data_IF_964854829775
#
_entry.id   IF_964854829775
#
_cell.length_a   1.000
_cell.length_b   1.000
_cell.length_c   1.000
_cell.angle_alpha   90.00
_cell.angle_beta   90.00
_cell.angle_gamma   90.00
#
_symmetry.space_group_name_H-M   'P 1'
#
loop_
_entity.id
_entity.type
_entity.pdbx_description
1 polymer ?
#
# COMPACT_ATOMS: atom_id res chain seq x y z
N UNK A 1 -41.49 35.10 -49.92
CA UNK A 1 -42.50 35.69 -48.70
C UNK A 1 -43.04 34.69 -47.99
N UNK A 2 -42.28 34.20 -47.19
CA UNK A 2 -43.65 33.46 -45.85
C UNK A 2 -42.47 33.13 -44.78
N UNK A 3 -43.03 34.26 -43.47
CA UNK A 3 -42.24 34.18 -42.39
C UNK A 3 -42.80 33.28 -41.03
N UNK A 4 -42.45 32.65 -40.94
CA UNK A 4 -43.05 31.41 -39.84
C UNK A 4 -41.25 32.10 -38.32
N UNK A 5 -42.03 32.69 -37.27
CA UNK A 5 -41.37 32.81 -35.97
C UNK A 5 -40.63 31.78 -35.31
N UNK A 6 -40.58 31.56 -34.11
CA UNK A 6 -39.61 30.12 -33.40
C UNK A 6 -40.78 29.98 -32.72
N UNK A 7 -41.52 29.27 -32.34
CA UNK A 7 -42.09 28.90 -30.62
C UNK A 7 -41.22 28.44 -29.67
N UNK A 8 -41.00 29.36 -28.87
CA UNK A 8 -39.91 28.67 -27.28
C UNK A 8 -41.39 27.92 -26.60
N UNK A 9 -40.82 26.58 -26.02
CA UNK A 9 -41.62 25.87 -25.17
C UNK A 9 -40.49 26.39 -23.94
N UNK A 10 -41.51 27.23 -22.81
CA UNK A 10 -41.33 27.04 -21.41
C UNK A 10 -41.44 25.93 -21.05
N UNK A 11 -40.58 25.17 -20.47
CA UNK A 11 -40.54 24.13 -19.41
C UNK A 11 -40.45 24.51 -17.82
N UNK A 12 -41.68 23.82 -17.69
CA UNK A 12 -42.16 24.65 -16.20
C UNK A 12 -42.08 22.89 -15.21
N UNK A 13 -40.86 23.11 -14.75
CA UNK A 13 -40.90 21.81 -13.59
C UNK A 13 -41.73 21.92 -12.57
N UNK A 14 -42.98 21.14 -11.94
CA UNK A 14 -43.48 21.03 -10.88
C UNK A 14 -42.52 20.31 -9.88
N UNK A 15 -41.94 21.09 -9.32
CA UNK A 15 -41.79 20.99 -7.34
C UNK A 15 -42.71 19.88 -6.64
N UNK A 16 -42.61 18.50 -6.92
CA UNK A 16 -43.42 17.69 -6.44
C UNK A 16 -42.33 17.03 -5.15
N UNK A 17 -42.86 17.85 -3.91
CA UNK A 17 -42.29 17.70 -2.44
C UNK A 17 -42.78 16.26 -1.50
N UNK A 18 -42.12 15.67 -2.16
CA UNK A 18 -43.41 14.14 -1.32
C UNK A 18 -42.55 13.99 -0.02
N UNK A 19 -43.40 14.39 1.32
CA UNK A 19 -43.03 14.05 2.16
C UNK A 19 -42.95 12.47 2.92
N UNK A 20 -41.88 12.01 2.92
CA UNK A 20 -42.11 10.43 3.43
C UNK A 20 -42.22 9.94 4.71
N UNK A 21 -43.30 9.99 5.82
CA UNK A 21 -43.50 10.00 6.90
C UNK A 21 -43.34 8.65 7.03
N UNK A 22 -41.82 8.46 8.27
CA UNK A 22 -41.79 7.44 9.14
C UNK A 22 -42.44 6.03 8.72
N UNK A 23 -41.07 4.79 8.50
CA UNK A 23 -41.53 4.02 9.26
C UNK A 23 -39.84 3.38 9.98
N UNK A 24 -39.48 3.96 11.24
CA UNK A 24 -38.70 3.62 11.89
C UNK A 24 -39.09 2.67 12.55
N UNK A 25 -38.29 0.89 12.42
CA UNK A 25 -38.56 0.05 13.71
C UNK A 25 -37.52 0.35 14.24
N UNK A 26 -38.11 0.10 15.39
CA UNK A 26 -36.78 0.68 16.59
C UNK A 26 -36.61 -0.62 16.79
N UNK A 27 -35.28 -0.71 16.65
CA UNK A 27 -34.18 -2.25 17.08
C UNK A 27 -33.81 -1.21 18.09
N UNK A 28 -34.71 -1.45 19.02
CA UNK A 28 -34.52 -1.93 20.47
C UNK A 28 -32.71 -2.46 20.72
N UNK A 29 -32.15 -1.50 21.26
CA UNK A 29 -31.36 -1.83 22.27
C UNK A 29 -30.14 -2.65 22.36
N UNK A 30 -29.33 -3.12 21.19
CA UNK A 30 -28.48 -3.86 21.96
C UNK A 30 -26.87 -3.02 21.70
N UNK A 31 -27.06 -1.71 22.40
CA UNK A 31 -25.86 -0.52 22.70
C UNK A 31 -25.01 -1.62 23.53
N UNK A 32 -24.03 -2.72 23.17
CA UNK A 32 -23.41 -2.88 24.00
C UNK A 32 -22.33 -1.82 24.20
N UNK A 33 -21.74 -1.49 25.18
CA UNK A 33 -21.32 -0.30 25.76
C UNK A 33 -19.56 -0.42 24.34
N UNK A 34 -19.80 0.72 23.36
CA UNK A 34 -18.99 1.23 22.50
C UNK A 34 -17.91 1.53 23.54
N UNK A 35 -16.71 1.09 24.46
CA UNK A 35 -15.96 1.70 25.02
C UNK A 35 -14.77 2.23 23.80
N UNK A 36 -15.28 3.97 23.91
CA UNK A 36 -14.18 4.34 23.33
C UNK A 36 -12.75 4.08 23.73
N UNK A 37 -12.04 3.16 22.70
CA UNK A 37 -10.68 2.83 22.50
C UNK A 37 -9.80 4.32 22.90
N UNK A 38 -10.13 5.20 23.96
CA UNK A 38 -9.02 6.16 24.28
C UNK A 38 -7.41 5.65 24.54
N UNK A 39 -6.71 4.90 23.08
CA UNK A 39 -5.39 5.48 23.78
C UNK A 39 -5.02 6.84 23.48
N UNK A 40 -4.88 7.55 24.41
CA UNK A 40 -4.59 9.15 24.23
C UNK A 40 -2.98 8.64 23.36
N UNK A 41 -3.46 9.06 22.47
CA UNK A 41 -2.23 9.56 21.35
C UNK A 41 -1.56 10.34 21.76
N UNK A 42 -0.47 9.62 22.41
CA UNK A 42 1.05 10.25 22.93
C UNK A 42 1.13 11.63 22.05
N UNK A 43 1.00 12.76 22.63
CA UNK A 43 1.46 13.47 21.96
C UNK A 43 2.95 13.23 20.98
N UNK A 44 3.18 13.47 19.69
CA UNK A 44 4.25 13.08 19.10
C UNK A 44 5.51 14.56 19.77
N UNK A 45 6.55 13.61 20.54
CA UNK A 45 7.63 14.95 20.79
C UNK A 45 8.12 14.79 19.68
N UNK A 46 8.56 16.32 19.04
CA UNK A 46 9.43 16.50 17.73
C UNK A 46 10.58 16.09 17.86
N UNK A 47 11.07 15.12 18.56
CA UNK A 47 12.25 14.51 18.75
C UNK A 47 12.74 13.08 18.16
N UNK A 48 11.68 12.53 17.39
CA UNK A 48 11.76 11.70 16.91
C UNK A 48 12.91 11.69 15.61
N UNK A 49 14.11 11.41 15.75
CA UNK A 49 14.95 11.37 14.46
C UNK A 49 14.66 10.60 13.91
N UNK A 50 13.56 11.32 12.29
CA UNK A 50 13.73 10.47 10.79
C UNK A 50 14.75 10.10 10.70
N UNK A 51 15.35 9.58 10.61
CA UNK A 51 16.86 8.62 9.42
C UNK A 51 16.24 9.61 8.47
N UNK A 52 16.92 10.45 7.75
CA UNK A 52 16.93 10.51 6.09
C UNK A 52 17.46 9.84 5.49
N UNK A 53 17.16 8.97 5.21
CA UNK A 53 17.09 7.60 3.81
C UNK A 53 17.79 8.59 2.89
N UNK A 54 18.89 8.59 1.95
CA UNK A 54 18.99 9.12 1.27
C UNK A 54 18.43 9.04 -0.37
N UNK A 55 17.73 7.65 -0.05
CA UNK A 55 16.89 7.73 -1.27
C UNK A 55 15.47 8.19 -1.49
N UNK A 56 14.85 9.42 -0.76
CA UNK A 56 14.30 10.13 -0.31
C UNK A 56 14.37 11.72 -0.70
N UNK A 57 14.01 11.79 -1.73
CA UNK A 57 14.41 13.68 -2.14
C UNK A 57 13.54 14.86 -1.18
N UNK A 58 11.83 14.25 -1.08
CA UNK A 58 11.19 15.23 -0.21
C UNK A 58 11.59 14.17 1.33
N UNK A 59 11.75 14.74 2.23
CA UNK A 59 11.79 14.35 3.59
C UNK A 59 10.23 14.32 4.05
N UNK A 60 9.46 15.53 3.65
CA UNK A 60 8.15 15.27 4.50
C UNK A 60 7.31 13.89 3.52
N UNK A 61 7.66 13.19 2.31
CA UNK A 61 7.13 12.19 1.99
C UNK A 61 7.97 10.85 2.54
N UNK A 62 8.79 10.73 3.07
CA UNK A 62 9.24 10.17 4.02
C UNK A 62 8.83 10.08 5.50
N UNK A 63 8.67 10.82 6.23
CA UNK A 63 7.94 11.15 7.60
C UNK A 63 6.40 10.67 7.30
N UNK A 64 5.75 11.66 6.12
CA UNK A 64 4.45 10.60 5.97
C UNK A 64 4.34 9.09 5.73
N UNK A 65 5.27 8.68 5.12
CA UNK A 65 5.44 7.02 4.81
C UNK A 65 5.00 6.58 5.86
N UNK A 66 6.56 6.89 7.14
CA UNK A 66 6.94 6.47 7.79
C UNK A 66 6.02 6.65 9.59
N UNK A 67 5.05 7.16 9.34
CA UNK A 67 4.00 7.80 9.88
C UNK A 67 2.72 7.01 9.60
N UNK A 68 2.25 6.91 8.54
CA UNK A 68 1.63 5.84 8.20
C UNK A 68 1.77 4.00 8.08
N UNK A 69 3.03 4.02 8.31
CA UNK A 69 3.49 2.46 8.62
C UNK A 69 3.26 2.34 9.94
N UNK A 70 3.55 3.14 10.82
CA UNK A 70 3.08 3.00 11.92
C UNK A 70 2.22 3.03 12.13
N UNK A 71 1.03 4.08 11.86
CA UNK A 71 -0.38 3.88 12.17
C UNK A 71 -1.06 2.11 11.46
N UNK A 72 -0.52 1.81 10.55
CA UNK A 72 -0.79 0.37 10.06
C UNK A 72 -0.59 -0.65 11.36
N UNK A 73 0.93 -0.68 11.57
CA UNK A 73 0.98 -1.28 13.06
C UNK A 73 0.04 -1.29 13.87
N UNK A 74 -0.39 0.02 14.30
CA UNK A 74 -1.16 0.33 15.87
C UNK A 74 -2.33 -0.56 15.56
N UNK A 75 -3.03 -0.14 14.41
CA UNK A 75 -4.37 -0.50 14.13
C UNK A 75 -4.58 -2.24 13.73
N UNK A 76 -3.23 -2.61 13.41
CA UNK A 76 -3.12 -4.35 13.49
C UNK A 76 -3.22 -5.12 14.67
N UNK A 77 -2.50 -4.24 15.68
CA UNK A 77 -2.44 -4.45 16.95
C UNK A 77 -3.66 -4.61 17.74
N UNK A 78 -4.26 -3.08 17.39
CA UNK A 78 -5.55 -3.13 17.74
C UNK A 78 -6.20 -4.15 17.35
N UNK A 79 -6.42 -4.83 16.63
CA UNK A 79 -7.00 -5.72 15.94
C UNK A 79 -7.10 -6.91 16.61
N UNK A 80 -5.78 -7.55 16.64
CA UNK A 80 -5.55 -8.63 17.52
C UNK A 80 -5.65 -8.27 18.72
N UNK A 81 -6.29 -7.26 19.41
CA UNK A 81 -6.33 -7.13 20.84
C UNK A 81 -7.96 -7.53 20.79
N UNK A 82 -9.01 -6.85 20.24
CA UNK A 82 -9.85 -7.18 19.42
C UNK A 82 -10.16 -8.83 19.48
N UNK A 83 -9.69 -9.22 18.33
CA UNK A 83 -9.91 -10.92 18.03
C UNK A 83 -9.43 -11.43 19.66
N UNK A 84 -8.57 -11.28 20.39
CA UNK A 84 -8.16 -12.12 21.70
C UNK A 84 -9.42 -11.77 22.80
N UNK A 85 -10.11 -10.83 22.33
CA UNK A 85 -11.15 -10.11 23.39
C UNK A 85 -12.56 -10.50 23.09
N UNK A 86 -11.97 -11.67 22.18
CA UNK A 86 -13.39 -11.95 21.45
C UNK A 86 -14.46 -11.16 20.77
N UNK A 87 -14.01 -10.12 20.20
CA UNK A 87 -14.81 -8.81 19.31
C UNK A 87 -14.42 -8.85 18.03
N UNK A 88 -15.13 -9.89 17.09
CA UNK A 88 -15.00 -9.86 16.13
C UNK A 88 -15.41 -8.49 15.21
N UNK A 89 -16.35 -7.57 15.26
CA UNK A 89 -16.71 -6.43 14.89
C UNK A 89 -15.72 -4.84 15.29
N UNK A 90 -15.12 -5.39 16.51
CA UNK A 90 -13.85 -4.38 16.49
C UNK A 90 -12.36 -4.81 15.95
N UNK A 91 -12.48 -5.85 15.70
CA UNK A 91 -11.48 -6.79 14.55
C UNK A 91 -11.39 -6.17 13.43
N UNK A 92 -12.98 -6.36 13.33
CA UNK A 92 -12.71 -5.73 11.69
C UNK A 92 -13.32 -4.18 11.19
N UNK A 93 -13.25 -3.85 11.97
CA UNK A 93 -13.04 -2.37 12.07
C UNK A 93 -11.94 -1.77 12.05
N UNK A 94 -10.94 -2.37 13.17
CA UNK A 94 -9.31 -2.21 12.76
C UNK A 94 -9.25 -2.72 11.10
N UNK A 95 -9.11 -3.41 11.16
CA UNK A 95 -8.62 -4.19 9.72
C UNK A 95 -8.89 -3.47 8.40
N UNK A 96 -10.42 -3.04 8.75
CA UNK A 96 -10.73 -1.90 7.32
C UNK A 96 -9.88 -0.88 7.44
N UNK A 97 -9.48 -0.38 8.65
CA UNK A 97 -8.59 1.20 8.90
C UNK A 97 -7.30 1.15 8.31
N UNK A 98 -6.91 -0.32 9.09
CA UNK A 98 -5.11 -0.70 8.31
C UNK A 98 -5.11 -1.08 7.10
N UNK A 99 -6.11 -1.60 6.08
CA UNK A 99 -6.20 -1.73 4.59
C UNK A 99 -6.26 -0.51 4.07
N UNK A 100 -7.19 0.64 4.61
CA UNK A 100 -6.99 1.99 4.14
C UNK A 100 -5.54 2.61 4.41
N UNK A 101 -4.62 2.37 5.14
CA UNK A 101 -3.55 3.15 5.18
C UNK A 101 -2.50 2.52 4.61
N UNK A 102 -2.57 0.44 4.10
CA UNK A 102 -2.04 -0.17 3.32
C UNK A 102 -1.78 0.14 1.82
N UNK A 103 -3.48 0.50 1.62
CA UNK A 103 -3.73 1.16 0.09
C UNK A 103 -2.72 2.27 -0.20
N UNK A 104 -3.10 3.61 0.98
CA UNK A 104 -2.34 4.72 0.87
C UNK A 104 -0.92 4.47 0.72
N UNK A 105 -0.27 4.21 1.44
CA UNK A 105 1.06 3.79 1.53
C UNK A 105 1.28 3.03 -0.25
N UNK A 106 0.80 2.06 -0.54
CA UNK A 106 0.75 1.61 -1.89
C UNK A 106 0.59 2.61 -3.15
N UNK A 107 0.05 3.79 -3.20
CA UNK A 107 -0.11 4.42 -3.98
C UNK A 107 0.13 5.61 -3.46
N UNK A 108 1.27 5.84 -2.76
CA UNK A 108 2.22 7.19 -2.32
C UNK A 108 3.89 6.59 -2.39
N UNK A 109 3.92 5.55 -2.27
CA UNK A 109 5.45 4.44 -2.94
C UNK A 109 5.90 4.08 -3.77
N UNK A 110 5.44 4.62 -4.84
CA UNK A 110 5.56 4.23 -6.56
C UNK A 110 7.26 2.86 -6.19
N UNK A 111 8.24 3.14 -5.76
CA UNK A 111 9.31 2.19 -5.44
C UNK A 111 8.92 0.88 -5.57
N UNK A 112 7.33 0.73 -4.45
CA UNK A 112 7.28 -1.14 -4.18
C UNK A 112 6.81 -1.58 -5.73
N UNK A 113 5.96 -1.04 -6.59
CA UNK A 113 5.79 -0.93 -7.98
C UNK A 113 6.64 -1.56 -8.53
N UNK A 114 7.59 -0.78 -9.05
CA UNK A 114 8.55 -0.96 -9.44
C UNK A 114 9.98 -1.92 -9.26
N UNK A 115 10.24 -2.02 -7.59
CA UNK A 115 10.88 -3.21 -7.28
C UNK A 115 9.84 -4.38 -7.85
N UNK A 116 8.63 -4.60 -7.10
CA UNK A 116 7.85 -5.98 -7.74
C UNK A 116 8.16 -6.38 -8.86
N UNK A 117 7.78 -5.35 -10.43
CA UNK A 117 7.72 -5.20 -11.41
C UNK A 117 9.66 -6.03 -12.46
N UNK A 118 10.70 -5.25 -11.49
CA UNK A 118 11.78 -6.01 -11.54
C UNK A 118 11.52 -7.58 -11.44
N UNK A 119 11.29 -7.75 -10.08
CA UNK A 119 11.24 -9.24 -9.83
C UNK A 119 10.65 -10.07 -10.93
N UNK A 120 9.59 -9.68 -11.18
CA UNK A 120 8.87 -10.50 -12.62
C UNK A 120 9.40 -10.56 -13.66
N UNK A 121 10.26 -9.55 -14.52
CA UNK A 121 11.05 -9.39 -15.54
C UNK A 121 12.33 -10.51 -15.29
N UNK A 122 12.47 -10.45 -13.96
CA UNK A 122 13.46 -11.22 -13.76
C UNK A 122 13.31 -13.03 -13.75
N UNK A 123 12.17 -13.15 -13.12
CA UNK A 123 11.40 -14.45 -13.75
C UNK A 123 11.14 -14.82 -14.59
N UNK A 124 10.70 -13.45 -15.90
CA UNK A 124 10.47 -13.99 -16.92
C UNK A 124 11.65 -14.59 -17.99
N UNK A 125 12.81 -13.57 -17.50
CA UNK A 125 14.12 -13.75 -17.94
C UNK A 125 14.23 -15.07 -17.87
N UNK A 126 13.78 -15.64 -16.71
CA UNK A 126 14.74 -17.07 -16.19
C UNK A 126 14.12 -18.14 -16.76
N UNK A 127 13.06 -18.07 -17.29
CA UNK A 127 11.98 -19.24 -17.99
C UNK A 127 12.55 -18.74 -19.28
N UNK A 128 13.09 -17.76 -20.09
CA UNK A 128 13.61 -18.36 -21.18
C UNK A 128 13.26 -17.26 -22.08
N UNK A 129 12.21 -16.16 -21.59
CA UNK A 129 11.67 -15.11 -22.17
C UNK A 129 12.38 -13.70 -22.69
N UNK A 130 13.30 -14.15 -23.58
CA UNK A 130 14.50 -12.92 -23.61
C UNK A 130 13.38 -11.43 -24.30
N UNK A 131 12.79 -11.85 -25.02
CA UNK A 131 11.78 -10.68 -25.85
C UNK A 131 10.65 -10.30 -25.16
N UNK A 132 10.43 -10.87 -24.69
CA UNK A 132 9.03 -10.46 -22.84
C UNK A 132 10.21 -9.54 -22.14
N UNK A 133 11.29 -10.02 -21.76
CA UNK A 133 11.98 -9.19 -20.90
C UNK A 133 12.10 -7.32 -21.61
N UNK A 134 12.98 -7.36 -22.63
CA UNK A 134 12.69 -5.63 -23.17
C UNK A 134 11.45 -4.93 -22.95
N UNK A 135 10.34 -5.82 -23.77
CA UNK A 135 8.86 -5.48 -23.40
C UNK A 135 8.31 -5.19 -21.85
N UNK A 136 9.07 -6.03 -20.91
CA UNK A 136 8.37 -6.24 -19.73
C UNK A 136 9.55 -4.79 -18.76
N UNK A 137 10.46 -4.20 -19.35
CA UNK A 137 11.15 -3.23 -18.99
C UNK A 137 10.94 -1.85 -19.25
N UNK A 138 10.14 -2.14 -20.16
CA UNK A 138 9.23 -0.22 -20.45
C UNK A 138 8.81 -0.44 -19.35
N UNK A 139 7.57 -0.60 -19.40
CA UNK A 139 6.91 0.09 -18.09
C UNK A 139 7.97 0.46 -16.78
N UNK A 140 8.62 -0.22 -16.43
CA UNK A 140 9.81 0.14 -15.21
C UNK A 140 10.22 1.20 -15.54
N UNK A 141 10.69 1.72 -16.85
CA UNK A 141 11.74 2.54 -17.36
C UNK A 141 10.69 3.98 -16.99
N UNK A 142 9.60 3.77 -17.05
CA UNK A 142 8.32 4.56 -17.12
C UNK A 142 8.22 4.89 -15.67
N UNK A 143 8.03 3.98 -14.86
CA UNK A 143 7.88 3.68 -13.07
C UNK A 143 9.31 4.42 -12.50
N UNK A 144 10.43 4.28 -13.42
CA UNK A 144 11.67 5.42 -12.56
C UNK A 144 11.31 6.65 -13.09
N UNK A 145 10.62 7.17 -13.95
CA UNK A 145 10.53 8.50 -14.84
C UNK A 145 9.83 9.43 -13.59
N UNK A 146 8.65 8.43 -12.50
CA UNK A 146 7.72 8.85 -11.68
C UNK A 146 8.84 8.54 -10.70
N UNK A 147 9.58 7.80 -10.41
CA UNK A 147 10.69 8.10 -9.28
C UNK A 147 11.34 8.78 -9.18
N UNK A 148 12.03 10.00 -10.11
CA UNK A 148 12.83 10.56 -10.46
C UNK A 148 12.17 12.19 -10.00
N UNK A 149 11.29 12.19 -9.55
CA UNK A 149 10.44 13.37 -8.42
C UNK A 149 10.71 13.40 -7.27
N UNK A 150 10.85 12.21 -6.76
CA UNK A 150 11.11 11.82 -5.25
C UNK A 150 12.43 11.55 -5.20
N UNK A 151 12.63 10.63 -5.99
CA UNK A 151 14.41 10.13 -5.75
C UNK A 151 15.21 10.15 -6.77
N UNK A 152 15.73 10.99 -7.13
CA UNK A 152 16.63 11.39 -8.87
C UNK A 152 17.60 10.54 -8.53
N UNK A 153 18.34 10.40 -7.51
CA UNK A 153 19.66 9.87 -7.62
C UNK A 153 19.17 8.14 -7.75
N UNK A 154 18.23 7.58 -6.99
CA UNK A 154 17.82 6.20 -7.03
C UNK A 154 17.53 5.90 -8.24
N UNK A 155 16.33 6.45 -8.82
CA UNK A 155 16.07 6.36 -10.18
C UNK A 155 16.89 6.13 -11.49
N UNK A 156 17.43 7.23 -11.23
CA UNK A 156 18.92 7.29 -12.50
C UNK A 156 19.89 6.07 -12.34
N UNK A 157 20.37 5.88 -10.82
CA UNK A 157 21.23 4.55 -10.78
C UNK A 157 20.46 2.93 -11.24
N UNK A 158 19.35 3.25 -10.69
CA UNK A 158 18.78 2.31 -11.20
C UNK A 158 18.15 1.76 -12.51
N UNK A 159 18.13 3.23 -13.68
CA UNK A 159 17.79 2.93 -14.70
C UNK A 159 19.52 3.10 -15.65
N UNK A 160 20.37 3.03 -14.92
CA UNK A 160 21.50 2.58 -15.89
C UNK A 160 21.70 0.92 -15.40
N UNK A 161 21.45 0.80 -14.40
CA UNK A 161 21.85 -0.83 -13.97
C UNK A 161 20.74 -1.45 -15.19
N UNK A 162 19.24 -1.10 -14.67
CA UNK A 162 18.39 -1.39 -15.81
C UNK A 162 19.33 -1.85 -17.21
N UNK A 163 19.24 -0.63 -17.84
CA UNK A 163 20.47 -0.77 -19.50
C UNK A 163 21.38 -1.78 -19.45
N UNK A 164 21.94 -2.34 -18.29
CA UNK A 164 23.01 -3.24 -18.13
C UNK A 164 22.65 -4.21 -18.11
N UNK A 165 21.43 -4.98 -17.26
CA UNK A 165 20.28 -6.38 -17.17
C UNK A 165 19.96 -6.33 -18.50
N UNK A 166 19.31 -5.58 -19.56
CA UNK A 166 18.93 -5.13 -20.68
C UNK A 166 20.43 -5.58 -21.92
N UNK A 167 21.57 -5.15 -22.01
CA UNK A 167 22.57 -5.15 -22.47
C UNK A 167 23.30 -6.66 -22.33
N UNK A 168 22.98 -7.53 -20.85
CA UNK A 168 23.73 -8.83 -20.66
C UNK A 168 22.39 -9.83 -21.04
N UNK A 169 21.18 -9.62 -21.06
CA UNK A 169 20.21 -10.35 -21.71
C UNK A 169 20.40 -10.35 -23.00
N UNK A 170 20.50 -9.39 -23.94
CA UNK A 170 20.77 -9.07 -25.46
C UNK A 170 21.97 -10.12 -25.88
N UNK A 171 22.88 -10.29 -25.27
CA UNK A 171 24.14 -10.42 -25.29
C UNK A 171 24.24 -12.38 -24.93
N UNK A 172 23.25 -13.01 -24.54
CA UNK A 172 22.79 -14.02 -23.58
C UNK A 172 23.05 -14.63 -22.43
N UNK A 173 23.74 -13.30 -21.62
CA UNK A 173 24.04 -13.44 -20.19
C UNK A 173 22.49 -13.38 -19.63
N UNK A 174 22.02 -14.68 -19.54
CA UNK A 174 21.43 -14.19 -18.82
C UNK A 174 21.43 -14.72 -17.52
N UNK A 175 21.94 -15.14 -16.42
CA UNK A 175 22.55 -15.23 -14.96
C UNK A 175 22.99 -14.07 -14.69
N UNK A 176 23.95 -12.87 -15.41
CA UNK A 176 24.30 -12.16 -15.12
C UNK A 176 23.45 -10.87 -15.07
N UNK A 177 22.02 -10.75 -16.11
CA UNK A 177 21.05 -9.78 -16.09
C UNK A 177 20.39 -10.19 -14.76
N UNK A 178 19.88 -11.50 -14.97
CA UNK A 178 19.21 -11.66 -13.52
C UNK A 178 19.69 -11.78 -12.16
N UNK A 179 20.95 -11.72 -11.87
CA UNK A 179 21.67 -11.04 -10.64
C UNK A 179 21.35 -9.76 -10.90
N UNK A 180 21.90 -9.37 -11.74
CA UNK A 180 21.75 -7.62 -12.15
C UNK A 180 20.29 -7.25 -11.54
N UNK A 181 19.30 -7.53 -12.39
CA UNK A 181 17.80 -7.26 -12.10
C UNK A 181 17.24 -8.00 -10.20
N UNK A 182 18.04 -8.40 -9.69
CA UNK A 182 17.90 -9.08 -8.32
C UNK A 182 18.61 -7.94 -7.63
N UNK A 183 19.41 -7.59 -8.17
CA UNK A 183 19.98 -6.25 -7.10
C UNK A 183 19.74 -5.19 -6.98
N UNK A 184 19.30 -4.59 -8.23
CA UNK A 184 18.85 -3.48 -8.76
C UNK A 184 17.01 -3.27 -7.82
N UNK A 185 16.16 -4.83 -7.70
CA UNK A 185 15.52 -4.64 -6.94
C UNK A 185 15.43 -4.33 -5.61
N UNK A 186 16.26 -5.69 -4.73
CA UNK A 186 16.67 -4.98 -4.19
C UNK A 186 17.58 -3.58 -3.40
N UNK A 187 18.41 -3.08 -4.06
CA UNK A 187 18.59 -1.44 -3.70
C UNK A 187 17.06 -0.57 -3.95
N UNK A 188 16.62 -0.91 -4.78
CA UNK A 188 15.31 -0.26 -4.56
C UNK A 188 14.36 -0.52 -3.48
N UNK A 189 14.43 -1.23 -3.23
CA UNK A 189 13.77 -2.25 -1.97
C UNK A 189 14.29 -1.49 -0.39
N UNK A 190 15.57 -1.61 -0.54
CA UNK A 190 16.44 -1.48 0.83
C UNK A 190 16.51 0.26 1.28
N UNK A 191 16.43 0.86 0.04
CA UNK A 191 16.33 2.54 0.43
C UNK A 191 15.17 3.06 0.70
N UNK A 192 14.00 2.39 0.14
CA UNK A 192 13.16 2.52 0.14
C UNK A 192 12.47 1.58 2.05
N UNK A 193 11.76 2.75 2.99
CA UNK A 193 11.01 1.70 4.37
C UNK A 193 9.95 0.34 3.63
N UNK A 194 10.88 -0.57 3.27
CA UNK A 194 10.16 -1.88 3.02
C UNK A 194 8.99 -2.33 3.77
N UNK A 195 7.70 -2.01 3.70
CA UNK A 195 6.87 -2.39 4.29
C UNK A 195 6.74 -3.60 3.41
N UNK A 196 6.51 -4.80 3.29
CA UNK A 196 6.02 -6.15 2.69
C UNK A 196 3.93 -5.79 2.72
N UNK A 197 3.72 -4.50 1.99
CA UNK A 197 2.80 -3.82 1.83
C UNK A 197 1.73 -5.12 0.88
N UNK A 198 1.92 -5.46 0.09
CA UNK A 198 1.51 -7.17 -0.83
C UNK A 198 1.11 -7.88 0.00
N UNK A 199 2.14 -8.46 0.91
CA UNK A 199 1.65 -9.76 1.78
C UNK A 199 0.91 -9.17 2.80
N UNK A 200 1.36 -8.15 3.62
CA UNK A 200 0.36 -7.49 4.45
C UNK A 200 -1.19 -7.61 4.39
N UNK A 201 -1.51 -6.65 2.65
CA UNK A 201 -2.85 -6.96 2.55
C UNK A 201 -3.32 -7.96 2.34
N UNK A 202 -2.72 -9.15 1.72
CA UNK A 202 -3.43 -10.19 1.35
C UNK A 202 -3.48 -11.41 2.93
N UNK A 203 -3.02 -10.56 4.18
CA UNK A 203 -3.27 -11.23 5.40
C UNK A 203 -3.92 -10.22 6.09
N UNK A 204 -4.00 -9.50 5.74
CA UNK A 204 -5.58 -8.48 6.35
C UNK A 204 -6.66 -9.06 6.13
N UNK A 205 -6.94 -9.22 4.28
CA UNK A 205 -8.04 -9.43 3.38
C UNK A 205 -8.45 -11.09 4.15
N UNK A 206 -7.40 -11.87 4.10
CA UNK A 206 -7.67 -13.32 4.71
C UNK A 206 -8.48 -13.02 6.14
N UNK A 207 -8.09 -11.93 7.36
CA UNK A 207 -7.96 -12.24 8.54
C UNK A 207 -9.79 -11.42 8.38
N UNK A 208 -9.68 -11.05 7.60
CA UNK A 208 -11.30 -9.94 7.48
C UNK A 208 -12.27 -10.64 6.95
N UNK A 209 -12.08 -11.89 5.74
CA UNK A 209 -12.92 -13.11 5.25
C UNK A 209 -12.92 -14.03 6.37
N UNK A 210 -12.50 -14.23 7.25
CA UNK A 210 -12.20 -15.30 8.88
C UNK A 210 -13.21 -14.68 9.69
N UNK A 211 -13.24 -13.22 9.84
CA UNK A 211 -14.53 -12.53 10.85
C UNK A 211 -15.27 -12.21 10.09
N UNK A 212 -15.78 -12.63 8.86
CA UNK A 212 -17.34 -12.15 8.39
C UNK A 212 -18.10 -13.05 8.19
N UNK A 213 -18.09 -14.15 8.91
CA UNK A 213 -19.06 -15.61 8.85
C UNK A 213 -19.54 -15.30 10.31
N UNK A 214 -21.49 -16.14 10.00
CA UNK A 214 -22.15 -15.73 10.96
C UNK A 214 -21.28 -16.60 12.09
N UNK A 215 -20.47 -17.46 12.30
CA UNK A 215 -19.74 -17.88 12.83
C UNK A 215 -17.95 -17.53 13.10
N UNK A 216 -17.50 -16.15 13.50
CA UNK A 216 -16.39 -16.13 13.35
C UNK A 216 -15.29 -17.06 13.53
N UNK A 217 -13.96 -17.21 12.66
CA UNK A 217 -12.94 -18.06 13.19
C UNK A 217 -11.83 -17.13 13.18
N UNK A 218 -12.21 -17.23 14.36
CA UNK A 218 -11.11 -15.66 15.66
C UNK A 218 -9.71 -16.54 15.87
N UNK A 219 -9.75 -17.94 15.66
CA UNK A 219 -8.28 -18.09 15.78
C UNK A 219 -7.43 -17.91 14.36
N UNK A 220 -8.04 -18.02 13.04
CA UNK A 220 -7.53 -17.79 11.77
C UNK A 220 -7.52 -16.66 11.53
N UNK A 221 -8.54 -15.79 11.77
CA UNK A 221 -8.23 -14.15 12.13
C UNK A 221 -7.27 -13.94 12.62
N UNK A 222 -6.79 -14.14 13.90
CA UNK A 222 -5.41 -13.99 14.74
C UNK A 222 -4.16 -14.40 14.06
N UNK A 223 -4.04 -15.71 13.63
CA UNK A 223 -2.97 -16.31 12.80
C UNK A 223 -2.39 -15.33 11.51
N UNK A 224 -3.79 -14.84 10.54
CA UNK A 224 -3.41 -13.95 9.39
C UNK A 224 -2.31 -12.48 9.99
N UNK A 225 -3.50 -12.36 11.08
CA UNK A 225 -2.96 -10.93 11.88
C UNK A 225 -1.02 -10.78 12.36
N UNK A 226 -1.19 -11.76 13.35
CA UNK A 226 0.05 -12.41 13.47
C UNK A 226 1.09 -12.29 11.94
N UNK A 227 0.73 -13.10 11.34
CA UNK A 227 1.53 -12.84 10.05
C UNK A 227 1.93 -11.90 9.23
N UNK A 228 0.31 -10.78 9.14
CA UNK A 228 1.17 -9.41 8.78
C UNK A 228 1.78 -8.48 9.41
N UNK A 229 1.50 -8.89 10.96
CA UNK A 229 2.44 -8.03 12.03
C UNK A 229 4.00 -8.63 12.23
N UNK A 230 4.23 -9.77 12.00
CA UNK A 230 5.48 -10.55 11.59
C UNK A 230 6.80 -10.45 10.17
N UNK A 231 6.03 -9.99 9.34
CA UNK A 231 6.15 -9.58 8.34
C UNK A 231 6.51 -8.13 8.55
N UNK A 232 6.05 -6.94 8.63
CA UNK A 232 6.20 -5.54 9.27
C UNK A 232 7.76 -5.51 9.80
N UNK A 233 7.92 -6.90 11.15
CA UNK A 233 8.72 -6.74 12.01
C UNK A 233 10.22 -7.72 11.85
N UNK A 234 10.35 -9.07 10.70
CA UNK A 234 11.33 -9.32 10.31
C UNK A 234 12.15 -8.81 9.75
N UNK A 235 11.25 -7.70 8.53
CA UNK A 235 12.04 -6.98 8.03
C UNK A 235 12.40 -5.66 8.78
N UNK A 236 13.21 -5.78 9.77
CA UNK A 236 13.35 -4.53 10.40
C UNK A 236 14.83 -3.96 9.50
N UNK A 237 14.44 -2.86 9.03
CA UNK A 237 15.33 -1.92 8.43
C UNK A 237 16.31 -1.98 8.29
N UNK A 238 17.29 -2.24 8.02
CA UNK A 238 18.61 -2.47 8.23
C UNK A 238 18.98 -0.80 7.84
N UNK A 239 18.81 -0.05 9.18
CA UNK A 239 19.13 1.32 9.18
C UNK A 239 21.17 0.58 9.14
N UNK A 240 21.66 1.00 8.46
CA UNK A 240 23.08 1.17 7.78
C UNK A 240 23.02 2.23 8.46
N UNK A 241 23.27 2.80 9.84
CA UNK A 241 24.44 3.84 10.30
C UNK A 241 25.56 3.97 9.58
N UNK A 242 25.92 4.48 8.61
CA UNK A 242 26.79 4.81 7.41
C UNK A 242 27.89 5.88 8.78
N UNK A 243 28.77 4.83 9.75
CA UNK A 243 30.07 5.13 10.22
C UNK A 243 30.89 6.20 9.37
N UNK A 244 30.50 7.29 9.61
CA UNK A 244 31.10 7.99 8.46
C UNK A 244 32.79 7.74 9.34
N UNK A 245 33.60 7.49 8.34
CA UNK A 245 35.45 7.28 8.36
C UNK A 245 35.89 8.00 7.32
#
# INVERSE_FOLDING_TARGET
MNTHHPIRATLLVPLVLSAALLSARSYADNTLPVRPYTHAAKPYTDSERVVENPGWANPYAARAAAQSGRALIDHLQAARAFISDGSAEGAHNMLTVAGDFDSVLLQNMPFLAVSDNIRNAQHKLVSGDITATTDTLLPIYAQLDDMQVYAPKLAQHSRDKLHSAEAQARNGDKQGASQTLSDVANEIQSTTVYLPLGKVRRDIQAAKADLNHPTPNLAAAKQAVDRALGSLVSENVRVVALSNR
#
